data_IF_754198774254
#
_entry.id   IF_754198774254
#
_cell.length_a   1.000
_cell.length_b   1.000
_cell.length_c   1.000
_cell.angle_alpha   90.00
_cell.angle_beta   90.00
_cell.angle_gamma   90.00
#
_symmetry.space_group_name_H-M   'P 1'
#
loop_
_entity.id
_entity.type
_entity.pdbx_description
1 polymer ?
#
# COMPACT_ATOMS: atom_id res chain seq x y z
N UNK A 1 9.14 -31.03 48.85
CA UNK A 1 10.09 -30.06 48.08
C UNK A 1 10.06 -30.50 46.64
N UNK A 2 9.47 -31.48 46.02
CA UNK A 2 8.90 -31.70 44.61
C UNK A 2 7.85 -30.29 44.02
N UNK A 3 6.96 -30.17 45.11
CA UNK A 3 5.71 -28.84 44.49
C UNK A 3 6.43 -27.82 44.13
N UNK A 4 7.54 -27.32 45.21
CA UNK A 4 8.53 -25.86 45.32
C UNK A 4 9.20 -25.70 43.97
N UNK A 5 9.73 -27.01 42.98
CA UNK A 5 10.64 -26.83 41.84
C UNK A 5 9.40 -26.56 40.48
N UNK A 6 8.29 -27.09 40.69
CA UNK A 6 7.62 -26.93 39.72
C UNK A 6 6.99 -25.66 39.39
N UNK A 7 6.78 -24.52 40.50
CA UNK A 7 6.07 -23.85 40.44
C UNK A 7 7.44 -22.62 40.65
N UNK A 8 8.86 -22.78 40.79
CA UNK A 8 10.28 -21.84 40.72
C UNK A 8 10.28 -22.37 38.95
N UNK A 9 10.08 -23.48 38.19
CA UNK A 9 10.05 -23.29 36.90
C UNK A 9 9.55 -23.02 35.84
N UNK A 10 7.73 -22.76 36.59
CA UNK A 10 7.01 -21.40 35.66
C UNK A 10 7.38 -19.87 36.14
N UNK A 11 7.39 -19.47 37.18
CA UNK A 11 8.09 -18.24 37.76
C UNK A 11 9.71 -17.96 37.23
N UNK A 12 10.78 -18.80 36.79
CA UNK A 12 11.95 -18.87 35.78
C UNK A 12 11.47 -18.26 34.71
N UNK A 13 10.54 -19.39 33.62
CA UNK A 13 10.18 -18.13 32.58
C UNK A 13 9.71 -17.51 31.81
N UNK A 14 9.10 -16.67 32.75
CA UNK A 14 8.59 -15.84 32.72
C UNK A 14 9.90 -14.51 33.08
N UNK A 15 10.92 -14.84 33.42
CA UNK A 15 11.69 -13.93 33.76
C UNK A 15 12.52 -13.23 33.19
N UNK A 16 13.15 -14.08 32.02
CA UNK A 16 14.12 -13.92 30.67
C UNK A 16 14.08 -13.26 29.34
N UNK A 17 12.50 -12.55 29.51
CA UNK A 17 12.59 -11.75 28.17
C UNK A 17 11.43 -10.26 28.80
N UNK A 18 12.29 -9.55 29.46
CA UNK A 18 12.20 -8.11 29.15
C UNK A 18 12.58 -7.56 27.99
N UNK A 19 12.55 -8.00 26.58
CA UNK A 19 12.64 -7.14 26.01
C UNK A 19 11.28 -6.27 25.26
N UNK A 20 11.75 -5.28 25.43
CA UNK A 20 10.61 -4.36 24.96
C UNK A 20 9.57 -4.82 24.26
N UNK A 21 8.61 -4.84 24.78
CA UNK A 21 6.83 -5.26 24.23
C UNK A 21 6.80 -4.50 22.89
N UNK A 22 7.46 -5.56 21.87
CA UNK A 22 7.04 -4.87 20.70
C UNK A 22 5.66 -4.44 20.30
N UNK A 23 5.20 -3.26 20.04
CA UNK A 23 3.80 -2.99 20.11
C UNK A 23 3.52 -3.68 18.96
N UNK A 24 1.93 -4.18 18.82
CA UNK A 24 1.77 -4.78 17.53
C UNK A 24 0.59 -4.14 17.07
N UNK A 25 0.08 -4.19 15.82
CA UNK A 25 -1.32 -3.32 15.41
C UNK A 25 -2.09 -4.91 15.13
N UNK A 26 -3.72 -4.58 15.03
CA UNK A 26 -4.06 -5.54 14.60
C UNK A 26 -4.37 -6.54 16.31
N UNK A 27 -5.07 -6.01 16.85
CA UNK A 27 -5.24 -6.31 18.45
C UNK A 27 -6.50 -6.03 19.05
N UNK A 28 -7.57 -5.82 18.05
CA UNK A 28 -8.82 -5.36 18.64
C UNK A 28 -9.35 -6.81 19.13
N UNK A 29 -11.16 -6.38 19.82
CA UNK A 29 -11.18 -7.83 20.54
C UNK A 29 -11.61 -8.58 18.91
N UNK A 30 -12.20 -8.33 17.96
CA UNK A 30 -12.56 -8.70 16.56
C UNK A 30 -11.75 -9.38 15.59
N UNK A 31 -10.23 -8.54 16.30
CA UNK A 31 -8.80 -9.69 15.32
C UNK A 31 -8.42 -10.52 16.00
N UNK A 32 -7.80 -11.05 14.82
CA UNK A 32 -7.25 -12.69 15.08
C UNK A 32 -8.06 -13.61 15.21
N UNK A 33 -9.13 -13.69 15.12
CA UNK A 33 -9.90 -14.76 15.55
C UNK A 33 -10.04 -16.15 13.90
N UNK A 34 -10.26 -17.01 14.59
CA UNK A 34 -9.66 -18.08 13.35
C UNK A 34 -10.75 -19.22 13.50
N UNK A 35 -11.41 -19.63 12.21
CA UNK A 35 -11.97 -20.96 12.37
C UNK A 35 -11.57 -22.22 11.68
N UNK A 36 -11.30 -22.87 12.23
CA UNK A 36 -10.65 -24.76 11.51
C UNK A 36 -11.96 -25.55 11.54
N UNK A 37 -11.40 -26.91 10.49
CA UNK A 37 -11.78 -28.04 10.31
C UNK A 37 -10.92 -29.11 10.71
N UNK A 38 -10.69 -30.29 11.56
CA UNK A 38 -9.80 -30.85 11.47
C UNK A 38 -10.37 -32.31 11.09
N UNK A 39 -9.86 -33.53 10.37
CA UNK A 39 -10.33 -34.94 10.44
C UNK A 39 -8.51 -35.14 10.77
N UNK A 40 -8.67 -36.77 11.21
CA UNK A 40 -7.96 -37.78 11.31
C UNK A 40 -8.03 -38.88 12.47
N UNK A 41 -6.93 -39.36 13.29
CA UNK A 41 -7.89 -40.60 14.19
C UNK A 41 -7.54 -40.66 15.50
N UNK A 42 -7.94 -41.16 16.41
CA UNK A 42 -8.15 -41.15 17.94
C UNK A 42 -7.63 -42.76 18.29
N UNK A 43 -6.60 -43.19 19.07
CA UNK A 43 -6.13 -44.48 19.08
C UNK A 43 -5.55 -44.43 20.86
N UNK A 44 -5.62 -45.57 21.32
CA UNK A 44 -5.65 -45.83 22.65
C UNK A 44 -3.72 -45.75 22.91
N UNK A 45 -3.19 -45.14 24.05
CA UNK A 45 -1.89 -45.22 24.31
C UNK A 45 -0.95 -46.04 24.35
N UNK A 46 -1.77 -47.39 25.55
CA UNK A 46 -1.13 -48.31 25.92
C UNK A 46 -2.12 -49.22 25.39
N UNK A 47 -1.73 -50.90 25.49
CA UNK A 47 -2.24 -52.09 25.36
C UNK A 47 -3.05 -52.13 23.82
N UNK A 48 -2.86 -51.74 23.06
CA UNK A 48 -3.27 -51.89 21.43
C UNK A 48 -2.27 -51.36 20.32
N UNK A 49 -2.54 -52.23 19.59
CA UNK A 49 -1.82 -51.41 18.00
C UNK A 49 -2.28 -50.14 17.48
N UNK A 50 -1.05 -49.02 17.27
CA UNK A 50 -1.60 -47.81 17.12
C UNK A 50 -2.37 -47.60 16.01
N UNK A 51 -2.29 -48.11 14.70
CA UNK A 51 -3.30 -48.46 13.33
C UNK A 51 -4.66 -49.05 14.06
N UNK A 52 -4.25 -50.27 14.14
CA UNK A 52 -5.10 -51.06 14.20
C UNK A 52 -6.84 -51.37 14.66
N UNK A 53 -6.64 -49.99 16.16
CA UNK A 53 -7.29 -49.36 16.56
C UNK A 53 -7.78 -48.28 16.45
N UNK A 54 -7.24 -47.67 15.50
CA UNK A 54 -7.40 -46.20 15.39
C UNK A 54 -8.97 -45.81 14.62
N UNK A 55 -9.43 -45.33 15.51
CA UNK A 55 -11.07 -44.06 15.37
C UNK A 55 -10.76 -43.12 14.67
N UNK A 56 -11.67 -42.84 12.92
CA UNK A 56 -11.71 -41.79 12.80
C UNK A 56 -12.31 -40.75 13.70
N UNK A 57 -11.90 -39.44 13.81
CA UNK A 57 -12.74 -38.41 14.20
C UNK A 57 -12.23 -37.06 13.84
N UNK A 58 -13.38 -36.20 13.60
CA UNK A 58 -13.70 -35.00 12.86
C UNK A 58 -14.12 -33.73 14.45
N UNK A 59 -13.49 -32.51 14.03
CA UNK A 59 -13.15 -31.63 14.48
C UNK A 59 -13.76 -30.17 14.22
N UNK A 60 -14.42 -29.35 15.05
CA UNK A 60 -14.19 -27.78 14.65
C UNK A 60 -13.54 -27.12 15.41
N UNK A 61 -12.55 -26.09 15.05
CA UNK A 61 -12.45 -25.32 16.33
C UNK A 61 -12.47 -23.51 16.05
N UNK A 62 -12.38 -22.95 16.68
CA UNK A 62 -12.72 -21.38 16.60
C UNK A 62 -11.33 -20.96 17.84
N UNK A 63 -10.14 -19.66 17.39
CA UNK A 63 -9.34 -20.16 17.96
C UNK A 63 -9.33 -18.49 17.84
N UNK A 64 -8.84 -17.40 19.11
CA UNK A 64 -8.41 -16.38 19.36
C UNK A 64 -7.11 -16.20 19.79
N UNK A 65 -6.01 -15.40 18.93
CA UNK A 65 -4.88 -14.76 19.29
C UNK A 65 -5.46 -13.67 19.85
N UNK A 66 -4.86 -13.61 21.02
CA UNK A 66 -4.43 -12.50 22.35
C UNK A 66 -3.18 -11.79 21.56
N UNK A 67 -2.09 -12.11 21.67
CA UNK A 67 -0.88 -11.23 21.62
C UNK A 67 0.34 -12.77 20.34
N UNK A 68 0.54 -11.84 19.60
CA UNK A 68 1.05 -13.13 18.67
C UNK A 68 2.13 -14.43 19.53
N UNK A 69 2.26 -14.31 20.46
CA UNK A 69 2.75 -15.56 21.55
C UNK A 69 1.87 -16.20 21.74
N UNK A 70 0.56 -15.94 22.95
CA UNK A 70 -0.25 -16.54 23.13
C UNK A 70 -1.86 -16.02 22.55
N UNK A 71 -2.40 -17.62 22.70
CA UNK A 71 -4.31 -17.48 22.34
C UNK A 71 -4.99 -18.32 23.60
N UNK A 72 -6.26 -18.51 22.52
CA UNK A 72 -6.77 -19.42 22.94
C UNK A 72 -8.01 -19.90 22.36
N UNK A 73 -8.83 -20.90 22.53
CA UNK A 73 -9.16 -21.74 21.25
C UNK A 73 -10.03 -22.82 22.05
N UNK A 74 -11.85 -23.07 21.17
CA UNK A 74 -12.63 -23.53 21.62
C UNK A 74 -12.57 -24.85 20.80
N UNK A 75 -12.48 -26.17 20.89
CA UNK A 75 -11.84 -26.70 20.17
C UNK A 75 -13.36 -28.16 20.28
N UNK A 76 -14.08 -28.89 19.53
CA UNK A 76 -14.97 -29.56 19.86
C UNK A 76 -14.55 -30.60 18.54
N UNK A 77 -14.27 -32.21 18.98
CA UNK A 77 -14.29 -32.97 18.35
C UNK A 77 -15.26 -34.46 18.40
N UNK A 78 -15.54 -35.02 17.74
CA UNK A 78 -15.95 -36.21 17.46
C UNK A 78 -15.59 -37.32 17.09
N UNK A 79 -15.59 -38.33 17.81
CA UNK A 79 -15.02 -39.16 16.72
C UNK A 79 -16.70 -40.56 16.64
N UNK A 80 -16.08 -41.35 15.36
CA UNK A 80 -17.04 -42.11 14.69
C UNK A 80 -16.23 -43.36 14.85
N UNK A 81 -16.95 -44.10 15.29
CA UNK A 81 -17.14 -45.84 15.46
C UNK A 81 -18.20 -46.83 15.84
N UNK A 82 -19.28 -47.13 14.85
CA UNK A 82 -20.37 -48.02 15.81
C UNK A 82 -19.90 -49.25 16.37
N UNK A 83 -18.82 -49.62 17.25
CA UNK A 83 -18.24 -50.76 17.63
C UNK A 83 -18.09 -50.78 19.09
N UNK A 84 -18.33 -49.06 19.73
CA UNK A 84 -17.95 -48.73 20.83
C UNK A 84 -19.78 -48.42 21.51
N UNK A 85 -20.25 -47.86 20.70
CA UNK A 85 -21.70 -47.37 21.19
C UNK A 85 -22.97 -47.57 19.99
N UNK A 86 -23.85 -47.36 20.10
CA UNK A 86 -25.30 -47.60 19.85
C UNK A 86 -25.49 -46.35 18.33
N UNK A 87 -24.53 -45.53 18.48
CA UNK A 87 -24.69 -43.97 17.66
C UNK A 87 -24.04 -44.21 16.96
N UNK A 88 -23.54 -42.73 16.05
CA UNK A 88 -22.78 -42.55 15.25
C UNK A 88 -21.33 -42.18 15.93
N UNK A 89 -21.85 -41.57 16.99
CA UNK A 89 -20.98 -40.78 17.77
C UNK A 89 -20.07 -41.76 18.70
N UNK A 90 -19.06 -42.52 18.61
CA UNK A 90 -18.64 -43.15 20.65
C UNK A 90 -18.57 -42.11 21.30
N UNK A 91 -17.90 -40.73 21.12
CA UNK A 91 -17.05 -40.20 22.09
C UNK A 91 -17.41 -38.76 21.34
N UNK A 92 -17.68 -37.58 22.45
CA UNK A 92 -17.26 -36.17 21.68
C UNK A 92 -16.62 -35.69 22.91
N UNK A 93 -15.74 -34.64 22.59
CA UNK A 93 -15.11 -33.65 23.60
C UNK A 93 -15.16 -32.22 23.07
N UNK A 94 -15.54 -31.44 23.83
CA UNK A 94 -15.21 -29.96 23.91
C UNK A 94 -14.45 -29.51 24.74
N UNK A 95 -13.44 -28.68 24.24
CA UNK A 95 -12.22 -28.31 24.50
C UNK A 95 -11.76 -27.09 24.78
N UNK A 96 -11.80 -26.98 25.85
CA UNK A 96 -11.35 -25.43 25.96
C UNK A 96 -9.74 -24.97 26.33
N UNK A 97 -9.00 -24.56 25.06
CA UNK A 97 -7.20 -24.68 25.01
C UNK A 97 -6.33 -23.46 25.01
N UNK A 98 -5.15 -23.38 26.04
CA UNK A 98 -4.30 -22.17 25.29
C UNK A 98 -3.32 -22.58 24.65
N UNK A 99 -3.22 -21.83 23.81
CA UNK A 99 -2.32 -21.76 22.45
C UNK A 99 -1.24 -21.08 22.83
N UNK A 100 0.00 -21.59 22.39
CA UNK A 100 1.22 -20.81 22.43
C UNK A 100 2.23 -21.26 21.55
N UNK A 101 2.30 -20.12 20.71
CA UNK A 101 3.44 -20.00 19.59
C UNK A 101 4.81 -20.20 20.58
N UNK A 102 5.54 -21.27 19.66
CA UNK A 102 7.07 -21.33 20.33
C UNK A 102 7.80 -20.75 19.66
N UNK A 103 7.20 -20.92 17.93
CA UNK A 103 8.44 -19.56 17.59
C UNK A 103 8.64 -18.24 18.12
N UNK A 104 7.37 -17.66 18.26
CA UNK A 104 7.32 -16.41 18.61
C UNK A 104 7.64 -16.16 20.29
N UNK A 105 7.83 -17.01 21.24
CA UNK A 105 8.00 -17.24 22.44
C UNK A 105 9.45 -17.00 22.37
N UNK A 106 10.35 -18.18 21.86
CA UNK A 106 11.63 -18.44 21.82
C UNK A 106 12.51 -17.16 20.93
N UNK A 107 11.93 -17.22 19.65
CA UNK A 107 12.55 -16.49 19.15
C UNK A 107 12.02 -14.90 18.13
N UNK A 108 11.06 -14.48 19.10
CA UNK A 108 10.39 -13.03 18.54
C UNK A 108 9.89 -13.03 17.54
N UNK A 109 8.60 -11.79 17.78
CA UNK A 109 7.49 -12.15 16.46
C UNK A 109 8.21 -11.25 15.57
N UNK A 110 7.88 -11.78 14.67
CA UNK A 110 8.93 -10.69 13.44
C UNK A 110 7.79 -9.83 12.61
N UNK A 111 6.52 -9.81 13.10
CA UNK A 111 5.63 -8.42 12.25
C UNK A 111 4.78 -9.54 11.20
N UNK A 112 4.95 -10.72 10.71
CA UNK A 112 4.40 -11.36 10.04
C UNK A 112 4.44 -12.91 10.59
N UNK A 113 3.22 -13.68 10.04
CA UNK A 113 3.59 -15.02 10.82
C UNK A 113 4.39 -16.33 9.84
N UNK A 114 5.09 -16.94 10.09
CA UNK A 114 6.08 -17.74 9.42
C UNK A 114 6.06 -18.44 8.60
N UNK A 115 5.97 -19.45 8.00
CA UNK A 115 5.86 -20.14 6.76
C UNK A 115 5.32 -21.28 7.75
N UNK A 116 6.44 -21.73 8.56
CA UNK A 116 5.99 -22.96 9.39
C UNK A 116 5.93 -22.23 10.84
N UNK A 117 5.41 -22.67 11.91
CA UNK A 117 5.36 -22.12 13.25
C UNK A 117 4.81 -23.51 14.12
N UNK A 118 5.46 -23.86 14.99
CA UNK A 118 5.17 -24.48 16.19
C UNK A 118 4.58 -23.90 17.46
N UNK A 119 2.66 -24.51 17.47
CA UNK A 119 2.34 -23.97 18.91
C UNK A 119 1.87 -25.43 19.68
N UNK A 120 2.38 -24.71 20.96
CA UNK A 120 1.86 -25.69 21.99
C UNK A 120 0.84 -25.70 22.15
N UNK A 121 -0.30 -26.93 22.27
CA UNK A 121 -1.55 -26.67 23.18
C UNK A 121 -2.06 -27.43 24.22
N UNK A 122 -2.46 -26.86 25.56
CA UNK A 122 -3.00 -27.34 26.74
C UNK A 122 -4.66 -26.85 26.99
N UNK A 123 -5.14 -27.89 27.30
CA UNK A 123 -6.40 -27.10 27.91
C UNK A 123 -7.39 -28.70 28.56
N UNK A 124 -8.24 -28.31 29.08
CA UNK A 124 -9.57 -28.83 30.00
C UNK A 124 -10.48 -29.30 28.88
N UNK A 125 -11.44 -30.21 28.87
CA UNK A 125 -12.55 -30.30 28.24
C UNK A 125 -13.48 -31.41 28.61
N UNK A 126 -14.78 -31.03 28.17
CA UNK A 126 -15.82 -32.05 28.36
C UNK A 126 -16.34 -33.03 27.75
N UNK A 127 -15.72 -34.34 27.93
CA UNK A 127 -15.87 -35.75 27.32
C UNK A 127 -17.15 -36.24 27.56
N UNK A 128 -17.75 -36.59 26.63
CA UNK A 128 -18.92 -37.26 26.52
C UNK A 128 -19.17 -38.84 25.76
N UNK A 129 -19.49 -39.74 26.28
CA UNK A 129 -19.48 -40.99 25.68
C UNK A 129 -21.08 -41.50 25.51
N UNK A 130 -20.93 -41.81 24.40
CA UNK A 130 -22.61 -41.78 24.26
C UNK A 130 -23.05 -43.57 24.02
N UNK A 131 -24.13 -43.81 24.87
CA UNK A 131 -24.19 -44.93 24.78
C UNK A 131 -23.26 -46.18 25.04
N UNK A 132 -22.75 -46.20 25.79
CA UNK A 132 -21.16 -46.73 25.75
C UNK A 132 -21.91 -48.92 26.19
N UNK A 133 -21.29 -49.94 25.33
CA UNK A 133 -22.22 -50.94 25.53
C UNK A 133 -21.81 -51.75 26.93
N UNK A 134 -21.34 -51.46 27.51
CA UNK A 134 -20.60 -52.07 28.69
C UNK A 134 -21.69 -51.60 29.67
N UNK A 135 -22.23 -50.46 29.49
CA UNK A 135 -23.03 -49.60 31.06
C UNK A 135 -24.79 -49.10 30.43
N UNK A 136 -24.91 -49.44 29.33
CA UNK A 136 -25.98 -49.18 28.08
C UNK A 136 -26.36 -47.54 28.46
N UNK A 137 -25.74 -46.96 29.04
CA UNK A 137 -26.02 -45.23 28.92
C UNK A 137 -24.51 -44.20 28.87
N UNK A 138 -25.00 -43.08 28.68
CA UNK A 138 -24.30 -42.05 28.37
C UNK A 138 -23.09 -41.72 29.87
N UNK A 139 -21.98 -41.38 29.64
CA UNK A 139 -21.33 -41.30 30.67
C UNK A 139 -20.36 -39.70 30.16
N UNK A 140 -20.62 -39.06 31.45
CA UNK A 140 -19.34 -37.60 30.96
C UNK A 140 -18.24 -37.52 31.83
N UNK A 141 -17.48 -37.17 31.33
CA UNK A 141 -15.76 -36.70 32.16
C UNK A 141 -15.46 -35.93 31.51
N UNK A 142 -14.46 -35.21 32.92
CA UNK A 142 -13.51 -34.44 32.12
C UNK A 142 -12.11 -34.58 31.50
N UNK A 143 -11.79 -33.86 30.47
CA UNK A 143 -10.40 -33.92 29.48
C UNK A 143 -9.60 -33.32 29.75
N UNK A 144 -8.43 -33.86 30.02
CA UNK A 144 -7.36 -32.52 29.70
C UNK A 144 -6.42 -33.22 28.09
N UNK A 145 -5.79 -32.05 27.42
CA UNK A 145 -5.60 -31.92 26.47
C UNK A 145 -4.25 -31.33 26.46
N UNK A 146 -2.85 -32.43 25.89
CA UNK A 146 -1.73 -31.78 25.82
C UNK A 146 -1.05 -31.93 24.05
N UNK A 147 -0.73 -30.99 23.24
CA UNK A 147 -0.44 -31.22 22.12
C UNK A 147 0.41 -30.17 21.62
N UNK A 148 0.78 -30.66 20.30
CA UNK A 148 1.65 -29.14 19.44
C UNK A 148 0.88 -29.59 18.12
N UNK A 149 1.06 -28.36 17.51
CA UNK A 149 0.01 -28.31 16.30
C UNK A 149 1.27 -27.45 15.34
N UNK A 150 2.02 -28.13 14.46
CA UNK A 150 3.03 -27.95 13.24
C UNK A 150 1.78 -26.90 11.95
N UNK A 151 2.26 -25.86 12.26
CA UNK A 151 1.18 -25.04 11.65
C UNK A 151 2.00 -24.42 10.15
N UNK A 152 1.65 -25.01 8.95
CA UNK A 152 1.92 -24.61 7.82
C UNK A 152 1.34 -23.42 6.75
N UNK A 153 1.54 -22.14 7.06
CA UNK A 153 1.29 -20.96 7.08
C UNK A 153 1.21 -20.48 5.42
N UNK A 154 0.17 -20.63 4.98
CA UNK A 154 -0.25 -20.34 3.21
C UNK A 154 -0.35 -19.13 2.69
N UNK A 155 0.18 -18.88 1.68
CA UNK A 155 0.00 -17.95 0.60
C UNK A 155 0.94 -16.53 1.14
N UNK A 156 0.81 -15.24 0.57
CA UNK A 156 0.92 -14.54 1.08
C UNK A 156 0.49 -13.54 2.23
N UNK A 157 -1.08 -13.30 2.05
CA UNK A 157 -1.66 -12.75 3.24
C UNK A 157 -1.26 -13.49 4.00
N UNK A 158 -1.57 -15.08 4.61
CA UNK A 158 -1.30 -15.87 5.68
C UNK A 158 -3.04 -16.09 6.44
N UNK A 159 -3.72 -16.06 5.45
CA UNK A 159 -5.37 -16.01 5.80
C UNK A 159 -5.35 -17.58 5.95
N UNK A 160 -4.51 -18.56 5.14
CA UNK A 160 -4.82 -20.16 5.54
C UNK A 160 -3.99 -20.69 6.14
N UNK A 161 -4.12 -21.42 6.99
CA UNK A 161 -3.18 -22.21 7.75
C UNK A 161 -3.61 -23.75 7.63
N UNK A 162 -2.43 -24.78 7.19
CA UNK A 162 -2.51 -26.19 7.08
C UNK A 162 -1.38 -26.68 8.46
N UNK A 163 -2.93 -27.44 9.24
CA UNK A 163 -1.77 -27.72 10.68
C UNK A 163 -1.80 -29.43 10.64
N UNK A 164 -0.42 -29.82 11.11
CA UNK A 164 -0.91 -31.34 11.77
C UNK A 164 -0.97 -31.15 13.13
N UNK A 165 -1.58 -32.08 13.77
CA UNK A 165 -1.96 -31.76 15.42
C UNK A 165 -2.07 -33.34 16.43
N UNK A 166 -0.93 -33.28 16.35
CA UNK A 166 -0.83 -34.57 17.72
C UNK A 166 -0.82 -34.17 18.51
N UNK A 167 -1.41 -34.94 19.84
CA UNK A 167 -2.28 -34.57 20.70
C UNK A 167 -2.40 -35.96 21.70
N UNK A 168 -2.12 -35.68 22.96
CA UNK A 168 -2.35 -36.65 24.07
C UNK A 168 -3.86 -36.30 24.90
N UNK A 169 -5.52 -37.17 24.93
CA UNK A 169 -6.20 -36.71 25.43
C UNK A 169 -6.63 -37.36 26.24
N UNK A 170 -6.21 -37.08 27.82
CA UNK A 170 -6.25 -38.14 29.14
C UNK A 170 -7.66 -37.62 29.57
N UNK A 171 -8.19 -38.99 30.24
CA UNK A 171 -9.92 -39.15 30.87
C UNK A 171 -9.44 -39.44 32.43
N UNK A 172 -10.14 -37.83 32.91
CA UNK A 172 -9.96 -37.49 34.03
C UNK A 172 -10.78 -38.14 35.05
N UNK A 173 -11.41 -39.05 34.76
CA UNK A 173 -12.60 -39.93 35.49
C UNK A 173 -12.19 -40.86 36.42
N UNK A 174 -11.59 -40.53 37.49
CA UNK A 174 -10.97 -41.28 38.43
C UNK A 174 -11.39 -41.04 39.97
N UNK A 175 -11.58 -42.07 40.58
CA UNK A 175 -12.08 -42.09 41.76
C UNK A 175 -11.16 -42.56 43.19
N UNK A 176 -11.52 -41.81 43.67
CA UNK A 176 -10.13 -42.31 45.29
C UNK A 176 -9.35 -42.21 45.08
N UNK A 177 -8.32 -42.34 45.76
CA UNK A 177 -6.62 -42.54 45.93
C UNK A 177 -5.80 -42.66 43.91
N UNK A 178 -6.80 -43.28 43.51
CA UNK A 178 -6.00 -43.10 42.17
C UNK A 178 -6.36 -42.20 40.96
N UNK A 179 -7.01 -41.36 41.70
CA UNK A 179 -7.31 -39.64 41.13
C UNK A 179 -5.96 -39.11 40.89
N UNK A 180 -5.28 -38.98 41.72
CA UNK A 180 -3.44 -38.25 41.82
C UNK A 180 -2.64 -39.10 40.41
N UNK A 181 -2.89 -40.45 40.22
CA UNK A 181 -1.85 -41.08 39.60
C UNK A 181 -1.98 -41.20 38.12
N UNK A 182 -1.53 -40.72 36.96
CA UNK A 182 -1.35 -41.00 35.79
C UNK A 182 -1.30 -42.32 34.91
N UNK A 183 -2.99 -42.92 34.55
CA UNK A 183 -3.10 -44.29 34.45
C UNK A 183 -2.80 -44.04 32.37
N UNK A 184 -1.94 -44.70 32.44
CA UNK A 184 -1.85 -44.50 30.86
C UNK A 184 -2.75 -45.14 29.78
N UNK A 185 -4.04 -46.25 30.26
CA UNK A 185 -4.86 -46.57 29.65
C UNK A 185 -6.39 -45.73 29.45
N UNK A 186 -5.80 -44.57 30.09
CA UNK A 186 -7.30 -43.40 29.86
C UNK A 186 -6.33 -42.46 29.36
N UNK A 187 -5.58 -42.72 28.63
CA UNK A 187 -4.94 -41.66 27.17
C UNK A 187 -4.99 -42.25 26.31
N UNK A 188 -5.69 -41.57 25.30
CA UNK A 188 -5.45 -41.64 23.90
C UNK A 188 -4.53 -41.08 22.87
N UNK A 189 -4.19 -41.03 21.89
CA UNK A 189 -3.58 -40.40 21.06
C UNK A 189 -4.35 -39.67 20.02
N UNK A 190 -4.40 -38.05 19.86
CA UNK A 190 -5.02 -37.70 18.84
C UNK A 190 -4.29 -37.51 17.69
N UNK A 191 -4.11 -37.89 16.43
CA UNK A 191 -3.49 -37.03 15.30
C UNK A 191 -4.60 -36.75 14.25
N UNK A 192 -4.55 -35.56 13.49
CA UNK A 192 -5.81 -34.83 13.03
C UNK A 192 -4.33 -33.82 12.09
N UNK A 193 -5.24 -33.62 10.88
CA UNK A 193 -4.78 -32.40 9.90
C UNK A 193 -5.97 -31.61 9.84
N UNK A 194 -6.02 -30.63 9.86
CA UNK A 194 -6.96 -29.48 10.16
C UNK A 194 -6.26 -28.10 8.82
N UNK A 195 -7.48 -27.57 8.79
CA UNK A 195 -7.09 -26.43 7.73
C UNK A 195 -8.11 -25.49 8.81
N UNK A 196 -7.11 -24.19 8.97
CA UNK A 196 -7.60 -22.84 9.44
C UNK A 196 -7.96 -21.76 8.77
N UNK A 197 -8.75 -21.03 8.95
CA UNK A 197 -9.28 -19.86 8.06
C UNK A 197 -8.96 -18.43 9.10
N UNK A 198 -7.73 -17.48 8.51
CA UNK A 198 -8.13 -16.22 9.93
C UNK A 198 -8.30 -15.03 9.84
N UNK A 199 -9.24 -14.68 10.14
CA UNK A 199 -10.47 -13.87 9.77
C UNK A 199 -9.63 -12.39 9.79
N UNK A 200 -10.22 -11.29 8.94
CA UNK A 200 -9.65 -10.46 8.61
C UNK A 200 -9.37 -9.26 9.72
N UNK A 201 -8.27 -8.63 10.34
CA UNK A 201 -8.33 -7.62 10.91
C UNK A 201 -8.37 -6.15 11.07
N UNK A 202 -8.55 -5.35 12.14
CA UNK A 202 -8.80 -3.92 11.70
C UNK A 202 -7.59 -3.15 11.12
N UNK A 203 -6.23 -3.90 11.16
CA UNK A 203 -5.21 -3.36 10.18
C UNK A 203 -5.31 -3.56 8.44
N UNK A 204 -6.37 -4.42 8.31
CA UNK A 204 -6.32 -4.94 7.05
C UNK A 204 -5.70 -6.44 6.49
N UNK A 205 -5.03 -6.66 7.37
CA UNK A 205 -3.75 -8.12 7.68
C UNK A 205 -4.89 -9.17 8.16
N UNK A 206 -4.44 -10.66 7.92
CA UNK A 206 -4.95 -11.63 8.79
C UNK A 206 -4.25 -12.05 9.69
N UNK A 207 -3.09 -11.15 10.77
CA UNK A 207 -2.69 -11.60 11.69
C UNK A 207 -2.07 -10.14 12.03
N UNK A 208 -1.21 -9.98 13.35
CA UNK A 208 -0.95 -9.14 14.15
C UNK A 208 0.62 -8.28 12.96
N UNK A 209 0.57 -7.39 12.81
CA UNK A 209 1.99 -6.43 12.33
C UNK A 209 2.32 -5.67 13.25
N UNK A 210 4.06 -5.26 12.95
CA UNK A 210 4.66 -4.51 14.23
C UNK A 210 4.17 -2.86 14.00
N UNK A 211 4.10 -2.51 14.86
CA UNK A 211 4.44 -0.61 14.87
C UNK A 211 5.31 -0.52 14.38
N UNK A 212 5.25 0.45 13.51
CA UNK A 212 6.33 1.08 13.37
C UNK A 212 7.04 2.06 14.39
N UNK A 213 8.14 1.77 15.13
CA UNK A 213 8.62 2.39 15.98
C UNK A 213 8.58 4.06 15.63
N UNK A 214 8.33 4.79 16.48
CA UNK A 214 8.17 6.02 16.34
C UNK A 214 9.79 6.65 16.14
N UNK A 215 10.07 7.14 15.05
CA UNK A 215 10.92 7.72 14.57
C UNK A 215 10.78 9.12 15.06
N UNK A 216 11.46 10.07 16.27
CA UNK A 216 11.05 11.34 16.43
C UNK A 216 11.77 12.24 15.23
N UNK A 217 13.08 11.81 14.88
CA UNK A 217 13.74 12.57 13.24
C UNK A 217 12.69 12.72 12.16
N UNK A 218 11.82 11.03 11.81
CA UNK A 218 11.29 11.44 10.90
C UNK A 218 9.89 12.39 10.88
N UNK A 219 9.55 12.74 12.25
CA UNK A 219 8.26 13.09 12.14
C UNK A 219 8.78 15.01 12.81
N UNK A 220 10.07 15.27 12.99
CA UNK A 220 10.33 16.58 12.68
C UNK A 220 11.06 17.11 11.52
N UNK A 221 11.27 16.16 10.44
CA UNK A 221 11.51 16.62 8.93
C UNK A 221 9.98 16.78 8.56
N UNK A 222 8.95 16.28 8.98
CA UNK A 222 7.89 16.31 8.32
C UNK A 222 7.48 17.28 8.94
N UNK A 223 7.29 17.54 10.44
CA UNK A 223 6.94 18.85 10.33
C UNK A 223 7.43 20.10 10.26
N UNK A 224 8.89 20.24 10.07
CA UNK A 224 9.57 21.60 9.54
C UNK A 224 9.00 21.33 7.71
N UNK A 225 8.88 20.25 6.68
CA UNK A 225 8.30 20.18 5.74
C UNK A 225 6.69 20.98 5.78
N UNK A 226 6.12 20.64 6.45
CA UNK A 226 4.22 20.89 6.90
C UNK A 226 4.59 22.61 6.82
N UNK A 227 5.38 22.97 7.77
CA UNK A 227 5.67 24.88 8.42
C UNK A 227 6.00 25.31 6.81
N UNK A 228 7.13 24.65 6.21
CA UNK A 228 7.33 24.89 5.19
C UNK A 228 6.77 25.15 3.88
N UNK A 229 5.68 24.14 3.47
CA UNK A 229 3.93 24.18 3.02
C UNK A 229 3.63 25.54 3.34
N UNK A 230 3.10 25.42 4.56
CA UNK A 230 2.29 25.98 5.01
C UNK A 230 2.95 28.03 5.07
N UNK A 231 4.20 27.62 4.87
CA UNK A 231 5.04 29.27 4.67
C UNK A 231 4.56 29.39 2.89
N UNK A 232 4.51 28.75 2.26
CA UNK A 232 4.72 28.73 1.16
C UNK A 232 3.13 28.91 0.57
N UNK A 233 2.03 28.60 1.07
CA UNK A 233 1.12 28.68 0.63
C UNK A 233 0.48 30.08 1.30
N UNK A 234 0.71 30.45 2.36
CA UNK A 234 0.87 31.87 3.21
C UNK A 234 1.56 32.91 1.67
N UNK A 235 2.30 32.56 1.49
CA UNK A 235 3.46 33.72 0.21
C UNK A 235 2.16 33.22 -1.23
N UNK A 236 2.10 32.17 -1.48
CA UNK A 236 0.96 31.82 -2.93
C UNK A 236 -0.67 32.59 -2.80
N UNK A 237 -0.90 32.80 -1.42
CA UNK A 237 -2.38 33.40 -1.37
C UNK A 237 -2.04 35.13 -1.40
N UNK A 238 -1.37 35.44 -1.01
CA UNK A 238 -0.29 37.01 -0.47
C UNK A 238 -0.45 37.68 -2.15
N UNK A 239 0.48 36.82 -3.01
CA UNK A 239 0.71 37.04 -4.91
C UNK A 239 -1.03 36.90 -5.19
N UNK A 240 -1.23 35.78 -5.06
CA UNK A 240 -2.83 35.39 -5.78
C UNK A 240 -3.44 36.62 -5.24
N UNK A 241 -3.84 37.33 -4.02
CA UNK A 241 -4.49 38.34 -4.27
C UNK A 241 -3.90 39.89 -4.05
N UNK A 242 -2.79 39.91 -4.54
CA UNK A 242 -2.17 41.12 -5.20
C UNK A 242 -2.28 40.89 -6.69
N UNK A 243 -2.75 39.40 -7.46
CA UNK A 243 -2.75 39.29 -8.96
C UNK A 243 -4.12 40.02 -9.31
N UNK A 244 -4.93 39.58 -8.07
CA UNK A 244 -6.56 39.95 -8.63
C UNK A 244 -7.06 40.99 -7.91
N UNK A 245 -5.86 41.72 -7.61
CA UNK A 245 -5.98 43.02 -7.82
C UNK A 245 -5.56 44.24 -8.53
N UNK A 246 -4.59 43.47 -9.24
CA UNK A 246 -4.19 44.31 -10.24
C UNK A 246 -4.91 44.18 -11.69
N UNK A 247 -5.67 42.80 -11.66
CA UNK A 247 -6.91 42.03 -12.47
C UNK A 247 -7.58 43.27 -12.41
N UNK A 248 -8.32 43.61 -11.31
CA UNK A 248 -9.24 44.43 -10.96
C UNK A 248 -9.10 45.76 -11.08
N UNK A 249 -7.62 46.27 -11.05
CA UNK A 249 -7.39 47.65 -11.38
C UNK A 249 -7.29 47.85 -13.32
N UNK A 250 -7.01 47.06 -13.91
CA UNK A 250 -6.98 46.92 -15.22
C UNK A 250 -8.28 46.24 -15.98
N UNK A 251 -8.77 46.14 -15.21
CA UNK A 251 -10.94 45.58 -15.80
C UNK A 251 -11.50 46.89 -15.80
N UNK A 252 -10.50 47.93 -14.57
CA UNK A 252 -11.55 49.10 -14.29
C UNK A 252 -10.85 50.44 -15.04
N UNK A 253 -9.84 49.78 -15.70
CA UNK A 253 -8.98 51.22 -16.50
C UNK A 253 -9.55 50.79 -17.98
N UNK A 254 -9.85 49.49 -18.20
CA UNK A 254 -10.19 49.06 -19.60
C UNK A 254 -11.38 49.87 -19.63
N UNK A 255 -12.06 49.31 -19.07
CA UNK A 255 -13.83 50.31 -18.86
C UNK A 255 -13.58 51.80 -19.15
N UNK A 256 -12.79 52.37 -18.05
CA UNK A 256 -12.34 53.20 -18.64
C UNK A 256 -12.19 54.02 -19.82
N UNK A 257 -11.08 53.28 -20.34
CA UNK A 257 -10.80 53.59 -21.73
C UNK A 257 -11.67 53.05 -22.46
N UNK A 258 -12.34 52.33 -22.52
CA UNK A 258 -13.66 51.44 -23.44
C UNK A 258 -14.60 52.84 -23.96
N UNK A 259 -15.10 53.40 -22.21
CA UNK A 259 -16.48 54.48 -22.34
C UNK A 259 -15.82 56.02 -22.51
N UNK A 260 -14.19 55.74 -22.71
CA UNK A 260 -13.87 57.67 -23.19
C UNK A 260 -14.67 57.51 -24.57
N UNK A 261 -15.27 58.58 -25.03
CA UNK A 261 -15.99 59.26 -26.16
C UNK A 261 -14.40 59.16 -26.78
N UNK A 262 -14.48 58.55 -28.39
CA UNK A 262 -13.16 58.95 -29.01
C UNK A 262 -12.88 60.42 -29.20
N UNK A 263 -11.74 60.62 -29.07
CA UNK A 263 -11.61 61.95 -29.31
C UNK A 263 -11.02 62.05 -30.76
N UNK A 264 -11.73 62.54 -31.60
CA UNK A 264 -11.69 62.66 -32.81
C UNK A 264 -10.64 63.88 -32.81
N UNK A 265 -9.48 63.09 -32.59
CA UNK A 265 -8.47 63.83 -33.68
C UNK A 265 -8.64 64.21 -34.67
N UNK A 266 -8.96 65.47 -35.54
CA UNK A 266 -8.85 65.94 -36.51
C UNK A 266 -7.39 66.09 -36.97
N UNK A 267 -6.54 65.12 -37.27
CA UNK A 267 -5.90 64.69 -37.78
C UNK A 267 -5.78 65.72 -39.35
N UNK A 268 -5.70 67.14 -39.44
CA UNK A 268 -5.70 67.63 -40.62
C UNK A 268 -4.38 67.04 -41.64
N UNK A 269 -4.33 65.80 -42.40
CA UNK A 269 -3.62 64.88 -42.92
C UNK A 269 -3.23 66.14 -43.75
N UNK A 270 -2.14 66.44 -43.89
CA UNK A 270 -1.51 67.55 -44.37
C UNK A 270 -0.86 66.07 -45.62
N UNK A 271 -1.91 66.47 -46.79
CA UNK A 271 -1.93 65.30 -47.92
C UNK A 271 -0.85 65.17 -48.86
N UNK A 272 0.63 65.36 -48.52
CA UNK A 272 1.41 65.80 -49.59
C UNK A 272 2.49 64.78 -49.25
N UNK A 273 2.66 63.87 -48.97
CA UNK A 273 3.45 62.47 -48.35
C UNK A 273 3.03 61.44 -48.55
N UNK A 274 2.17 60.41 -49.75
CA UNK A 274 1.91 59.33 -49.90
C UNK A 274 3.73 58.70 -49.82
N UNK A 275 3.73 57.83 -48.79
CA UNK A 275 3.96 56.68 -48.64
C UNK A 275 4.18 55.60 -49.02
N UNK A 276 5.13 55.04 -50.24
CA UNK A 276 4.58 53.63 -50.17
C UNK A 276 5.52 52.45 -49.87
N UNK A 277 4.61 51.71 -49.03
CA UNK A 277 5.83 50.13 -48.50
C UNK A 277 5.51 48.91 -49.40
N UNK A 278 6.58 48.43 -49.25
CA UNK A 278 7.54 47.46 -49.65
C UNK A 278 7.74 46.66 -48.69
N UNK A 279 7.61 45.36 -48.44
CA UNK A 279 8.97 44.17 -47.85
C UNK A 279 9.18 43.23 -48.57
N UNK A 280 10.29 43.13 -48.93
CA UNK A 280 11.02 42.04 -49.51
C UNK A 280 11.67 41.27 -48.67
N UNK A 281 11.41 39.65 -48.86
CA UNK A 281 11.33 38.68 -47.57
C UNK A 281 12.74 38.30 -48.17
N UNK A 282 13.79 37.48 -47.66
CA UNK A 282 14.88 36.47 -47.71
C UNK A 282 14.90 35.67 -47.30
N UNK A 283 15.55 34.32 -48.13
CA UNK A 283 15.62 32.73 -47.70
C UNK A 283 16.21 33.01 -46.41
N UNK A 284 16.46 32.28 -45.41
CA UNK A 284 17.56 31.74 -44.13
C UNK A 284 18.38 32.03 -44.67
N UNK A 285 19.72 32.97 -44.28
CA UNK A 285 20.97 32.99 -44.54
C UNK A 285 21.07 33.57 -46.02
N UNK A 286 20.53 33.93 -47.09
CA UNK A 286 20.61 34.44 -47.95
C UNK A 286 20.39 35.86 -48.24
N UNK A 287 21.06 36.79 -49.02
CA UNK A 287 21.54 37.74 -49.26
C UNK A 287 21.07 38.67 -50.69
N UNK A 288 20.11 36.95 -51.39
CA UNK A 288 19.85 37.70 -53.02
C UNK A 288 18.67 37.74 -52.83
N UNK A 289 18.04 38.58 -53.64
CA UNK A 289 16.90 39.04 -53.99
C UNK A 289 16.11 37.64 -54.60
N UNK A 290 15.12 36.47 -54.15
CA UNK A 290 14.57 36.22 -54.47
C UNK A 290 13.55 36.51 -56.09
N UNK A 291 13.04 35.50 -57.11
CA UNK A 291 12.52 35.68 -58.58
C UNK A 291 11.08 36.04 -57.92
N UNK A 292 10.47 35.40 -56.50
CA UNK A 292 9.15 35.12 -55.92
C UNK A 292 8.93 36.61 -55.86
N UNK A 293 10.04 37.52 -55.43
CA UNK A 293 10.08 38.82 -54.86
C UNK A 293 10.22 40.09 -55.34
N UNK A 294 10.40 39.83 -57.22
CA UNK A 294 10.76 40.69 -57.91
C UNK A 294 9.30 41.50 -57.99
N UNK A 295 7.91 40.97 -58.05
CA UNK A 295 7.72 42.15 -58.21
C UNK A 295 7.01 43.03 -57.27
N UNK A 296 7.60 42.80 -55.82
CA UNK A 296 7.72 43.73 -54.86
C UNK A 296 8.75 44.88 -55.09
N UNK A 297 9.93 44.38 -55.58
CA UNK A 297 10.86 45.80 -56.57
C UNK A 297 10.07 46.09 -57.21
N UNK A 298 9.46 45.71 -58.06
CA UNK A 298 9.28 46.85 -59.10
C UNK A 298 7.93 47.45 -58.87
N UNK A 299 6.98 46.78 -58.03
CA UNK A 299 6.09 48.00 -57.22
C UNK A 299 6.81 48.97 -56.67
N UNK A 300 7.97 49.22 -56.19
CA UNK A 300 8.85 50.36 -55.47
C UNK A 300 9.42 51.16 -57.34
N UNK A 301 10.09 50.57 -58.08
CA UNK A 301 10.36 51.00 -59.13
C UNK A 301 9.26 51.58 -59.70
N UNK A 302 8.10 50.96 -60.19
CA UNK A 302 7.42 51.71 -60.64
C UNK A 302 6.91 53.03 -60.50
N UNK A 303 7.00 52.92 -59.07
CA UNK A 303 6.63 54.37 -57.92
C UNK A 303 7.53 55.42 -58.22
N UNK A 304 8.29 55.10 -57.92
CA UNK A 304 9.84 56.11 -58.12
C UNK A 304 9.95 56.29 -59.34
N UNK A 305 9.46 55.97 -60.82
CA UNK A 305 9.54 56.21 -62.06
C UNK A 305 8.67 57.33 -62.27
N UNK A 306 7.41 56.93 -61.58
CA UNK A 306 5.89 57.81 -62.04
C UNK A 306 6.25 59.22 -61.10
N UNK A 307 6.67 59.42 -59.79
CA UNK A 307 6.70 60.12 -59.11
C UNK A 307 8.67 60.68 -58.83
N UNK A 308 8.58 62.13 -59.89
CA UNK A 308 9.82 62.80 -59.90
C UNK A 308 9.99 63.32 -58.88
N UNK A 309 11.22 63.43 -57.75
CA UNK A 309 11.91 63.48 -56.46
C UNK A 309 11.32 62.89 -55.45
N UNK A 310 11.01 61.41 -55.48
CA UNK A 310 10.54 60.26 -54.46
C UNK A 310 12.19 59.97 -54.04
N UNK A 311 11.89 59.44 -52.63
CA UNK A 311 13.53 58.97 -52.94
C UNK A 311 12.92 57.55 -52.09
N UNK A 312 13.44 56.73 -51.64
CA UNK A 312 13.07 55.60 -51.33
C UNK A 312 14.27 55.09 -49.92
N UNK A 313 13.45 54.64 -48.87
CA UNK A 313 14.40 54.33 -47.79
C UNK A 313 14.32 52.81 -47.59
N UNK A 314 15.61 52.60 -47.88
CA UNK A 314 15.75 51.03 -47.58
C UNK A 314 16.47 50.26 -46.18
N UNK A 315 15.68 49.94 -45.48
CA UNK A 315 15.85 49.16 -44.38
C UNK A 315 15.88 47.60 -44.04
N UNK A 316 17.33 47.12 -43.75
CA UNK A 316 17.82 45.87 -44.09
C UNK A 316 17.44 44.96 -42.62
N UNK A 317 17.11 43.92 -42.57
CA UNK A 317 16.75 43.09 -41.38
C UNK A 317 17.19 41.70 -41.45
N UNK A 318 17.73 41.39 -39.91
CA UNK A 318 18.02 39.53 -40.26
C UNK A 318 17.17 39.04 -38.95
N UNK A 319 17.53 37.98 -38.95
CA UNK A 319 16.59 36.99 -38.31
C UNK A 319 17.33 37.31 -36.38
N UNK A 320 16.95 37.32 -35.68
CA UNK A 320 17.57 37.84 -33.82
C UNK A 320 18.32 36.94 -33.49
N UNK A 321 18.48 35.20 -34.41
CA UNK A 321 19.33 34.54 -33.95
C UNK A 321 20.70 34.48 -34.80
N UNK A 322 21.98 34.53 -33.67
CA UNK A 322 23.10 33.95 -33.86
C UNK A 322 23.70 35.79 -33.58
N UNK A 323 25.25 35.70 -33.72
CA UNK A 323 25.93 36.89 -33.09
C UNK A 323 25.22 38.46 -33.94
N UNK A 324 25.21 39.72 -33.28
CA UNK A 324 24.97 40.55 -33.62
C UNK A 324 25.59 41.25 -34.53
N UNK A 325 27.13 40.73 -35.11
CA UNK A 325 27.92 41.25 -36.06
C UNK A 325 27.55 40.43 -37.62
N UNK A 326 27.45 39.27 -37.15
CA UNK A 326 26.72 38.60 -38.35
C UNK A 326 25.46 38.99 -38.95
N UNK A 327 24.48 39.51 -37.97
CA UNK A 327 22.97 39.73 -38.11
C UNK A 327 23.20 41.37 -39.11
N UNK A 328 23.88 42.19 -38.18
CA UNK A 328 24.11 42.70 -38.88
C UNK A 328 24.64 43.04 -40.38
N UNK A 329 25.88 42.44 -40.84
CA UNK A 329 26.55 41.94 -41.97
C UNK A 329 24.90 41.71 -43.08
N UNK A 330 24.51 40.85 -42.59
CA UNK A 330 23.73 40.04 -43.31
C UNK A 330 22.71 41.29 -43.99
N UNK A 331 22.31 42.04 -42.12
CA UNK A 331 21.29 42.87 -42.78
C UNK A 331 21.14 44.17 -43.57
N UNK A 332 22.56 44.20 -43.79
CA UNK A 332 23.14 45.42 -44.84
C UNK A 332 23.50 44.80 -46.39
N UNK A 333 23.94 43.77 -46.45
CA UNK A 333 23.84 43.01 -47.70
C UNK A 333 22.88 42.64 -48.30
N UNK A 334 21.39 42.72 -47.74
CA UNK A 334 20.34 42.54 -48.33
C UNK A 334 19.56 43.90 -48.13
N UNK A 335 19.67 44.87 -48.16
CA UNK A 335 19.37 46.26 -48.22
C UNK A 335 20.68 46.96 -49.30
N UNK A 336 21.55 46.30 -49.42
CA UNK A 336 22.30 46.43 -50.70
C UNK A 336 22.06 45.93 -52.05
N UNK A 337 21.51 44.73 -51.64
CA UNK A 337 21.01 43.68 -53.13
C UNK A 337 19.83 44.60 -53.73
N UNK A 338 18.68 44.88 -52.75
CA UNK A 338 17.96 45.28 -53.47
C UNK A 338 17.99 47.01 -53.73
N UNK A 339 19.07 47.51 -53.54
CA UNK A 339 19.45 48.80 -53.75
C UNK A 339 20.24 48.41 -55.48
N UNK A 340 20.80 47.59 -54.91
CA UNK A 340 21.81 46.98 -56.93
C UNK A 340 20.27 46.87 -57.66
N UNK A 341 19.80 46.19 -56.90
CA UNK A 341 18.52 45.81 -58.28
C UNK A 341 17.71 46.42 -59.37
N UNK A 342 17.33 48.04 -58.11
CA UNK A 342 16.42 49.24 -58.18
C UNK A 342 17.46 49.54 -59.60
N UNK A 343 18.51 50.21 -58.94
CA UNK A 343 19.65 50.72 -59.87
C UNK A 343 20.24 50.15 -61.27
N UNK A 344 20.72 48.98 -61.29
CA UNK A 344 20.71 48.12 -62.38
C UNK A 344 19.78 47.25 -63.04
N UNK A 345 19.06 46.95 -62.87
CA UNK A 345 17.38 46.30 -63.27
C UNK A 345 16.62 47.17 -63.71
N UNK A 346 16.08 48.01 -62.79
CA UNK A 346 15.42 49.35 -62.88
C UNK A 346 15.37 50.34 -63.08
N UNK A 347 16.90 50.62 -63.42
CA UNK A 347 17.20 51.71 -64.05
C UNK A 347 17.13 52.89 -62.76
N UNK A 348 16.95 53.06 -61.46
CA UNK A 348 16.04 54.07 -60.70
C UNK A 348 17.18 54.59 -59.77
N UNK A 349 18.10 55.39 -60.31
CA UNK A 349 19.15 56.85 -60.12
C UNK A 349 19.20 57.42 -58.53
#
# INVERSE_FOLDING_TARGET
MKKIFISLFLSGVFMYHTNAQTAVEGNKFLDNWSIGISAGGTTPLTHHSFFGNMRPIMGIELNKQLTPVFGFGLEAVGSFNTSQSRTIFDRSNVSLLGLVNLNNLLGTYTGVPRPFEIEAVAGIGWLHYYMNRETGSDQNSMSTKLGLNFNFNLGESKAWTLALKPALVYDMNAMGSEAVRFHSGRAVWEISVGLKYHFGCSNGKHHFTKVRAYDQQEVDVLNAKINELHTQAGKDAKALQEAVRKVTELEAALDKCRNQEPKIVKDTIDNTKKTLESVITFRQGRTTVDNSQLPNVERIATYLKNHKGASVLIKGYASPEGSVEVNERIARQRAEAVKKMLVGKYGIA
#
